data_IF_352772941711
#
_entry.id   IF_352772941711
#
_cell.length_a   1.000
_cell.length_b   1.000
_cell.length_c   1.000
_cell.angle_alpha   90.00
_cell.angle_beta   90.00
_cell.angle_gamma   90.00
#
_symmetry.space_group_name_H-M   'P 1'
#
loop_
_entity.id
_entity.type
_entity.pdbx_description
1 polymer ?
#
# COMPACT_ATOMS: atom_id res chain seq x y z
N UNK A 1 12.04 -6.21 19.76
CA UNK A 1 11.23 -7.53 20.15
C UNK A 1 10.66 -8.65 19.19
N UNK A 2 9.98 -8.10 18.00
CA UNK A 2 9.49 -8.93 16.66
C UNK A 2 11.08 -9.89 16.10
N UNK A 3 12.31 -9.34 16.42
CA UNK A 3 12.80 -10.54 15.53
C UNK A 3 13.29 -11.77 16.54
N UNK A 4 13.21 -11.39 17.56
CA UNK A 4 13.19 -12.46 18.84
C UNK A 4 12.10 -13.57 18.87
N UNK A 5 10.80 -12.95 18.37
CA UNK A 5 9.89 -13.61 18.67
C UNK A 5 9.42 -14.44 17.54
N UNK A 6 9.53 -13.67 16.25
CA UNK A 6 9.58 -14.30 14.70
C UNK A 6 10.41 -14.10 13.89
N UNK A 7 11.86 -14.32 14.42
CA UNK A 7 13.00 -14.22 13.15
C UNK A 7 13.00 -13.33 12.82
N UNK A 8 14.32 -13.19 11.95
CA UNK A 8 14.92 -12.20 11.11
C UNK A 8 13.86 -11.98 9.58
N UNK A 9 13.15 -12.89 9.69
CA UNK A 9 12.40 -12.86 8.31
C UNK A 9 11.47 -11.85 8.59
N UNK A 10 10.72 -12.15 9.28
CA UNK A 10 9.54 -11.56 9.96
C UNK A 10 9.68 -9.89 10.00
N UNK A 11 10.94 -9.49 11.03
CA UNK A 11 11.03 -8.26 11.33
C UNK A 11 11.65 -7.77 10.28
N UNK A 12 12.38 -8.36 8.80
CA UNK A 12 12.49 -7.20 7.99
C UNK A 12 11.17 -6.93 7.08
N UNK A 13 10.26 -7.76 7.07
CA UNK A 13 8.96 -7.61 6.34
C UNK A 13 8.29 -6.22 7.27
N UNK A 14 8.61 -6.49 8.55
CA UNK A 14 7.80 -5.22 9.23
C UNK A 14 8.63 -3.95 9.16
N UNK A 15 10.15 -4.04 9.11
CA UNK A 15 10.84 -2.76 8.90
C UNK A 15 10.14 -2.33 7.64
N UNK A 16 10.26 -3.23 6.49
CA UNK A 16 9.59 -2.63 5.27
C UNK A 16 8.40 -1.80 4.87
N UNK A 17 7.71 -2.47 5.62
CA UNK A 17 6.50 -1.93 6.22
C UNK A 17 6.18 -0.29 7.12
N UNK A 18 7.24 -0.60 7.40
CA UNK A 18 7.12 0.91 8.76
C UNK A 18 7.59 2.10 7.62
N UNK A 19 8.86 1.87 7.07
CA UNK A 19 9.39 2.22 6.07
C UNK A 19 8.31 3.14 4.38
N UNK A 20 7.27 2.07 4.37
CA UNK A 20 6.90 2.94 3.20
C UNK A 20 5.65 3.82 3.73
N UNK A 21 4.95 3.27 5.02
CA UNK A 21 4.16 4.29 5.92
C UNK A 21 4.44 5.72 5.72
N UNK A 22 5.62 5.97 6.17
CA UNK A 22 6.92 7.10 6.06
C UNK A 22 6.64 7.73 4.76
N UNK A 23 7.36 7.19 3.52
CA UNK A 23 7.39 7.56 2.35
C UNK A 23 5.78 8.03 1.78
N UNK A 24 4.42 7.55 2.32
CA UNK A 24 3.21 7.70 1.75
C UNK A 24 3.05 8.76 1.96
N UNK A 25 2.74 9.52 3.86
CA UNK A 25 2.71 10.76 4.15
C UNK A 25 3.25 11.75 4.17
N UNK A 26 4.48 11.65 3.35
CA UNK A 26 5.07 13.06 3.04
C UNK A 26 4.70 13.82 1.60
N UNK A 27 3.77 14.56 1.75
CA UNK A 27 3.01 15.69 0.81
C UNK A 27 2.55 15.67 -0.76
N UNK A 28 1.89 15.57 -0.96
CA UNK A 28 1.27 15.39 -1.95
C UNK A 28 1.98 16.03 -3.14
N UNK A 29 3.08 17.16 -3.44
CA UNK A 29 3.63 17.31 -4.54
C UNK A 29 4.41 16.99 -4.91
N UNK A 30 4.88 15.61 -4.24
CA UNK A 30 6.05 14.69 -4.51
C UNK A 30 5.49 13.25 -5.15
N UNK A 31 4.00 13.04 -5.33
CA UNK A 31 3.35 11.57 -6.00
C UNK A 31 4.37 10.70 -6.40
N UNK A 32 4.62 11.24 -8.14
CA UNK A 32 5.42 10.72 -8.58
C UNK A 32 7.22 10.10 -8.33
N UNK A 33 7.77 10.77 -7.00
CA UNK A 33 8.58 10.36 -6.42
C UNK A 33 8.70 9.60 -5.17
N UNK A 34 7.81 9.42 -4.36
CA UNK A 34 7.23 8.66 -3.90
C UNK A 34 6.83 7.30 -4.35
N UNK A 35 5.94 7.45 -5.56
CA UNK A 35 5.96 6.40 -6.18
C UNK A 35 7.03 5.52 -6.38
N UNK A 36 8.72 6.48 -7.16
CA UNK A 36 9.20 5.56 -7.63
C UNK A 36 10.27 5.15 -5.96
N UNK A 37 9.82 5.55 -4.99
CA UNK A 37 10.76 5.25 -3.91
C UNK A 37 9.70 3.66 -3.64
N UNK A 38 8.39 4.10 -3.77
CA UNK A 38 7.75 2.77 -3.42
C UNK A 38 8.27 1.67 -4.54
N UNK A 39 8.49 2.08 -5.21
CA UNK A 39 8.81 0.83 -6.33
C UNK A 39 10.07 0.94 -6.03
N UNK A 40 11.24 1.04 -5.82
CA UNK A 40 12.37 0.72 -4.95
C UNK A 40 12.42 -0.25 -3.89
N UNK A 41 11.53 -0.33 -2.94
CA UNK A 41 11.36 -0.76 -1.43
C UNK A 41 10.78 -2.08 -2.54
N UNK A 42 9.66 -2.47 -3.81
CA UNK A 42 9.23 -3.75 -4.15
C UNK A 42 10.82 -4.37 -4.63
N UNK A 43 11.92 -3.89 -5.12
CA UNK A 43 12.70 -4.94 -4.92
C UNK A 43 13.90 -5.97 -4.15
N UNK A 44 13.47 -5.57 -2.84
CA UNK A 44 14.22 -6.06 -1.66
C UNK A 44 13.37 -6.89 -1.19
N UNK A 45 11.86 -7.42 -0.57
CA UNK A 45 10.90 -8.23 -0.48
C UNK A 45 9.34 -7.90 -1.19
N UNK A 46 8.50 -8.98 -1.72
CA UNK A 46 7.64 -8.55 -2.78
C UNK A 46 6.68 -9.03 -2.13
N UNK A 47 6.49 -9.59 -0.54
CA UNK A 47 5.97 -9.89 0.17
C UNK A 47 5.07 -8.76 1.20
N UNK A 48 6.27 -7.27 1.56
CA UNK A 48 6.00 -5.95 1.87
C UNK A 48 4.77 -5.37 1.02
N UNK A 49 4.40 -5.10 0.05
CA UNK A 49 3.79 -4.68 -0.95
C UNK A 49 2.88 -5.64 -1.22
N UNK A 50 2.65 -6.79 -1.36
CA UNK A 50 1.14 -7.64 -0.75
C UNK A 50 0.70 -7.48 0.18
N UNK A 51 1.09 -7.41 1.22
CA UNK A 51 0.41 -7.05 2.82
C UNK A 51 -0.06 -5.37 2.45
N UNK A 52 0.24 -4.80 1.80
CA UNK A 52 -0.54 -3.48 1.65
C UNK A 52 -1.42 -3.17 0.75
N UNK A 53 -1.42 -4.14 -0.51
CA UNK A 53 -2.12 -4.44 -1.31
C UNK A 53 -3.40 -5.18 -0.51
N UNK A 54 -3.44 -6.02 0.51
CA UNK A 54 -4.34 -6.59 0.79
C UNK A 54 -4.91 -5.84 2.11
N UNK A 55 -3.98 -4.34 2.96
CA UNK A 55 -4.56 -3.68 3.88
C UNK A 55 -5.41 -2.73 3.15
N UNK A 56 -5.17 -2.31 2.13
CA UNK A 56 -5.73 -1.70 0.96
C UNK A 56 -7.10 -1.60 0.71
N UNK A 57 -7.12 -3.24 0.17
CA UNK A 57 -8.61 -3.61 -0.41
C UNK A 57 -9.22 -3.36 0.62
N UNK A 58 -8.67 -4.10 1.73
CA UNK A 58 -9.73 -4.33 3.00
C UNK A 58 -10.40 -2.94 3.45
N UNK A 59 -9.45 -1.71 3.73
CA UNK A 59 -9.75 -0.37 3.96
C UNK A 59 -10.82 -0.12 2.52
N UNK A 60 -10.74 0.04 1.45
CA UNK A 60 -11.91 0.03 0.23
C UNK A 60 -12.90 -0.80 0.87
N UNK A 61 -13.28 -1.80 1.45
CA UNK A 61 -13.98 -2.88 1.14
C UNK A 61 -15.00 -2.29 2.81
N UNK A 62 -14.16 -1.44 3.63
CA UNK A 62 -15.37 -0.68 4.73
C UNK A 62 -15.11 0.68 5.30
N UNK A 63 -14.52 1.44 4.01
CA UNK A 63 -14.85 2.92 3.60
C UNK A 63 -15.95 3.09 4.29
N UNK A 64 -17.25 2.79 4.36
CA UNK A 64 -18.55 3.64 3.81
C UNK A 64 -18.80 3.95 5.68
N UNK A 65 -18.59 3.47 6.85
CA UNK A 65 -18.95 4.09 8.03
C UNK A 65 -17.63 4.97 7.86
N UNK A 66 -16.64 5.14 7.09
CA UNK A 66 -15.88 7.01 7.53
C UNK A 66 -16.07 8.14 7.13
N UNK A 67 -15.58 9.44 7.09
CA UNK A 67 -16.67 10.69 6.69
C UNK A 67 -15.81 10.65 5.34
N UNK A 68 -16.41 11.61 4.83
CA UNK A 68 -16.26 11.48 2.54
C UNK A 68 -14.87 12.19 2.76
N UNK A 69 -14.49 12.96 3.55
CA UNK A 69 -13.02 13.71 2.72
C UNK A 69 -11.96 12.07 3.07
N UNK A 70 -12.05 11.91 4.42
CA UNK A 70 -11.37 10.48 4.00
C UNK A 70 -11.39 9.18 3.21
N UNK A 71 -13.09 9.12 2.54
CA UNK A 71 -13.07 8.17 1.91
C UNK A 71 -12.37 8.75 0.12
N UNK A 72 -12.71 10.07 0.04
CA UNK A 72 -11.97 10.69 -1.24
C UNK A 72 -10.63 10.50 -1.25
N UNK A 73 -9.90 10.73 0.11
CA UNK A 73 -8.26 10.66 0.20
C UNK A 73 -7.91 9.35 -0.13
N UNK A 74 -8.60 8.12 0.40
CA UNK A 74 -8.80 6.98 0.36
C UNK A 74 -8.55 6.21 -1.18
N UNK A 75 -10.28 6.69 -1.54
CA UNK A 75 -10.04 6.17 -3.27
C UNK A 75 -9.18 6.93 -4.02
N UNK A 76 -8.80 8.12 -3.73
CA UNK A 76 -7.49 8.54 -5.02
C UNK A 76 -6.25 8.07 -4.67
N UNK A 77 -5.67 7.79 -3.72
CA UNK A 77 -4.69 7.04 -3.36
C UNK A 77 -4.39 5.57 -3.76
N UNK A 78 -5.69 4.60 -3.80
CA UNK A 78 -6.12 3.54 -4.29
C UNK A 78 -5.70 3.92 -5.62
N UNK A 79 -6.88 4.77 -6.73
CA UNK A 79 -6.47 4.70 -8.04
C UNK A 79 -5.09 5.18 -8.86
N UNK A 80 -5.00 5.96 -7.88
CA UNK A 80 -3.44 6.77 -8.31
C UNK A 80 -1.93 5.88 -7.98
N UNK A 81 -2.53 4.87 -7.00
CA UNK A 81 -1.30 4.62 -6.31
C UNK A 81 -1.30 2.88 -6.14
N UNK A 82 -1.87 2.35 -5.65
CA UNK A 82 -2.64 0.59 -5.52
C UNK A 82 -2.81 0.09 -6.17
N UNK A 83 -3.57 0.52 -7.52
CA UNK A 83 -4.43 0.05 -8.30
C UNK A 83 -3.42 -0.43 -9.51
N UNK A 84 -2.20 0.93 -10.08
CA UNK A 84 -1.03 1.26 -10.64
C UNK A 84 0.07 -0.57 -10.04
N UNK A 85 0.18 -0.28 -8.80
CA UNK A 85 0.92 -0.86 -8.13
C UNK A 85 0.88 -2.69 -8.40
N UNK A 86 -0.73 -3.15 -8.10
CA UNK A 86 -1.70 -4.79 -8.77
C UNK A 86 -1.61 -4.82 -9.51
N UNK A 87 -1.55 -3.88 -10.55
CA UNK A 87 -1.43 -4.08 -12.18
C UNK A 87 0.32 -4.54 -12.18
N UNK A 88 0.67 -3.58 -11.92
CA UNK A 88 2.43 -4.57 -12.08
C UNK A 88 3.10 -5.55 -11.45
N UNK A 89 2.24 -5.81 -10.51
CA UNK A 89 2.47 -7.35 -9.52
C UNK A 89 1.34 -8.39 -10.68
N UNK A 90 0.69 -8.02 -11.93
CA UNK A 90 -0.31 -9.47 -11.90
C UNK A 90 -1.26 -9.94 -11.54
N UNK A 91 -1.35 -8.77 -10.12
CA UNK A 91 -2.98 -9.24 -9.01
C UNK A 91 -4.13 -8.04 -9.83
N UNK A 92 -4.29 -8.51 -11.32
CA UNK A 92 -5.27 -8.16 -12.28
C UNK A 92 -7.12 -8.13 -11.13
N UNK A 93 -7.29 -9.06 -10.23
CA UNK A 93 -8.26 -8.96 -10.24
C UNK A 93 -8.34 -8.09 -8.75
N UNK A 94 -7.19 -8.17 -8.26
CA UNK A 94 -7.33 -7.03 -7.07
C UNK A 94 -7.43 -5.59 -7.69
N UNK A 95 -6.76 -5.22 -8.84
CA UNK A 95 -6.47 -3.69 -9.29
C UNK A 95 -7.98 -3.34 -9.79
N UNK A 96 -9.12 -4.44 -10.37
CA UNK A 96 -10.21 -4.32 -10.80
C UNK A 96 -11.35 -4.01 -9.86
N UNK A 97 -11.18 -4.98 -8.74
CA UNK A 97 -12.14 -4.96 -7.02
C UNK A 97 -11.78 -3.11 -6.58
N UNK A 98 -10.26 -3.01 -6.39
CA UNK A 98 -9.87 -1.32 -5.92
C UNK A 98 -10.35 -0.57 -7.39
N UNK A 99 -10.54 -0.51 -8.26
CA UNK A 99 -11.37 0.29 -9.24
C UNK A 99 -12.62 0.43 -9.15
N UNK A 100 -13.34 -0.52 -9.03
CA UNK A 100 -14.98 -0.83 -9.03
C UNK A 100 -15.38 0.05 -7.22
N UNK A 101 -14.43 -0.19 -6.12
CA UNK A 101 -14.84 0.60 -4.90
C UNK A 101 -14.80 2.28 -4.47
N UNK A 102 -13.67 2.50 -5.73
CA UNK A 102 -13.31 3.88 -5.86
C UNK A 102 -14.17 4.97 -5.78
#
# INVERSE_FOLDING_TARGET
NIQREFGSEISRIVDGLTKIANVMDANSSQQAENFKKILLTLTDDPRVILIKLADRLHNMRTMDHMKREKQLKISSETVYVYAPLAHRMGLYNIKTEMEDLA
#
